data_IF_503603250438
#
_entry.id   IF_503603250438
#
_cell.length_a   1.000
_cell.length_b   1.000
_cell.length_c   1.000
_cell.angle_alpha   90.00
_cell.angle_beta   90.00
_cell.angle_gamma   90.00
#
_symmetry.space_group_name_H-M   'P 1'
#
loop_
_entity.id
_entity.type
_entity.pdbx_description
1 polymer ?
#
# COMPACT_ATOMS: atom_id res chain seq x y z
N UNK A 1 13.00 32.11 -79.44
CA UNK A 1 14.18 32.49 -77.97
C UNK A 1 13.21 33.12 -76.76
N UNK A 2 12.76 34.20 -76.79
CA UNK A 2 12.04 35.09 -76.04
C UNK A 2 11.16 34.53 -75.17
N UNK A 3 9.87 33.46 -76.02
CA UNK A 3 9.07 33.13 -75.44
C UNK A 3 8.83 31.74 -74.27
N UNK A 4 10.53 31.20 -74.66
CA UNK A 4 10.60 30.27 -73.47
C UNK A 4 11.91 30.39 -72.24
N UNK A 5 12.31 31.69 -72.48
CA UNK A 5 12.83 32.53 -71.35
C UNK A 5 11.62 32.47 -70.59
N UNK A 6 10.62 33.30 -70.67
CA UNK A 6 10.02 33.90 -69.94
C UNK A 6 8.88 32.84 -69.44
N UNK A 7 8.74 31.70 -69.74
CA UNK A 7 8.59 30.48 -69.63
C UNK A 7 9.11 29.99 -68.58
N UNK A 8 10.29 29.86 -68.62
CA UNK A 8 11.73 29.38 -67.48
C UNK A 8 11.13 30.48 -66.35
N UNK A 9 11.27 31.65 -66.62
CA UNK A 9 11.21 32.51 -65.23
C UNK A 9 10.10 31.95 -64.53
N UNK A 10 8.97 32.18 -65.24
CA UNK A 10 7.40 31.64 -64.13
C UNK A 10 7.98 30.69 -63.48
N UNK A 11 7.85 29.21 -64.80
CA UNK A 11 8.09 28.34 -63.46
C UNK A 11 9.36 28.81 -62.23
N UNK A 12 10.50 29.06 -62.39
CA UNK A 12 11.48 29.11 -61.01
C UNK A 12 10.47 30.11 -60.33
N UNK A 13 10.32 30.93 -60.17
CA UNK A 13 9.16 31.77 -59.30
C UNK A 13 8.31 31.13 -58.90
N UNK A 14 7.34 30.28 -59.86
CA UNK A 14 6.48 29.37 -58.88
C UNK A 14 6.73 28.51 -58.08
N UNK A 15 8.22 27.57 -58.25
CA UNK A 15 8.72 26.70 -57.45
C UNK A 15 9.23 27.31 -56.25
N UNK A 16 10.19 28.55 -56.15
CA UNK A 16 10.35 29.24 -55.44
C UNK A 16 9.57 29.89 -54.18
N UNK A 17 8.44 30.06 -54.33
CA UNK A 17 6.86 30.47 -54.11
C UNK A 17 6.34 29.36 -53.23
N UNK A 18 6.17 27.61 -53.78
CA UNK A 18 6.16 26.39 -53.19
C UNK A 18 7.08 26.32 -52.11
N UNK A 19 8.44 26.46 -52.54
CA UNK A 19 9.55 26.22 -50.84
C UNK A 19 9.10 27.13 -50.47
N UNK A 20 9.26 28.34 -50.35
CA UNK A 20 8.99 29.20 -49.36
C UNK A 20 7.97 28.80 -48.19
N UNK A 21 6.63 28.39 -49.07
CA UNK A 21 5.19 27.95 -48.11
C UNK A 21 5.35 27.02 -47.59
N UNK A 22 6.22 25.90 -48.19
CA UNK A 22 6.82 24.39 -47.63
C UNK A 22 7.85 24.80 -46.44
N UNK A 23 8.99 25.68 -46.48
CA UNK A 23 9.72 25.86 -45.32
C UNK A 23 9.20 26.68 -44.42
N UNK A 24 8.22 27.49 -44.50
CA UNK A 24 7.42 28.36 -43.81
C UNK A 24 6.23 27.64 -42.51
N UNK A 25 5.82 26.20 -43.53
CA UNK A 25 5.08 25.61 -42.81
C UNK A 25 5.85 24.61 -41.90
N UNK A 26 6.49 23.82 -42.47
CA UNK A 26 7.94 23.16 -41.62
C UNK A 26 8.28 23.62 -40.26
N UNK A 27 8.51 25.39 -40.90
CA UNK A 27 9.08 26.44 -39.30
C UNK A 27 7.98 26.81 -38.48
N UNK A 28 6.71 26.43 -38.47
CA UNK A 28 5.42 26.68 -37.84
C UNK A 28 5.24 25.56 -36.89
N UNK A 29 5.22 24.36 -37.56
CA UNK A 29 5.22 22.95 -36.72
C UNK A 29 6.13 23.02 -35.69
N UNK A 30 7.72 23.37 -36.61
CA UNK A 30 8.64 23.00 -35.37
C UNK A 30 8.71 24.02 -33.48
N UNK A 31 7.70 24.93 -33.73
CA UNK A 31 7.13 26.02 -33.02
C UNK A 31 6.02 25.67 -32.07
N UNK A 32 4.93 24.63 -32.87
CA UNK A 32 4.08 24.50 -32.06
C UNK A 32 4.43 22.81 -30.87
N UNK A 33 5.45 22.84 -30.58
CA UNK A 33 5.87 21.54 -29.76
C UNK A 33 6.25 22.22 -28.41
N UNK A 34 5.81 23.27 -27.83
CA UNK A 34 5.71 23.69 -26.45
C UNK A 34 4.47 22.91 -25.54
N UNK A 35 4.78 21.15 -25.77
CA UNK A 35 4.22 20.72 -24.61
C UNK A 35 4.28 21.08 -22.98
N UNK A 36 3.66 21.64 -22.38
CA UNK A 36 3.76 21.83 -20.88
C UNK A 36 4.32 20.41 -20.59
N UNK A 37 5.62 20.56 -19.87
CA UNK A 37 6.21 19.67 -19.42
C UNK A 37 5.00 19.59 -18.07
N UNK A 38 4.30 17.86 -18.09
CA UNK A 38 3.81 17.27 -17.14
C UNK A 38 4.71 17.11 -15.95
N UNK A 39 4.80 17.83 -14.48
CA UNK A 39 5.95 17.96 -13.84
C UNK A 39 5.59 16.24 -13.12
N UNK A 40 6.91 15.70 -13.61
CA UNK A 40 6.67 14.62 -12.98
C UNK A 40 5.95 14.01 -11.33
N UNK A 41 4.97 13.33 -10.97
CA UNK A 41 4.34 13.35 -9.85
C UNK A 41 5.32 12.98 -8.76
N UNK A 42 5.20 13.26 -7.57
CA UNK A 42 6.02 12.92 -6.41
C UNK A 42 5.52 11.48 -5.85
N UNK A 43 6.66 10.68 -6.06
CA UNK A 43 6.11 9.45 -5.72
C UNK A 43 6.65 9.05 -4.17
N UNK A 44 5.46 8.60 -3.72
CA UNK A 44 5.86 8.08 -2.34
C UNK A 44 5.72 6.48 -2.07
N UNK A 45 7.04 6.17 -1.56
CA UNK A 45 7.05 4.39 -1.61
C UNK A 45 5.90 3.97 -0.09
N UNK A 46 5.53 3.09 -0.44
CA UNK A 46 5.00 2.45 0.44
C UNK A 46 5.32 0.65 0.63
N UNK A 47 5.72 0.24 1.87
CA UNK A 47 6.43 -1.27 2.14
C UNK A 47 5.15 -1.83 2.93
N UNK A 48 4.80 -2.93 2.23
CA UNK A 48 3.46 -3.79 2.81
C UNK A 48 3.27 -5.40 2.47
N UNK A 49 2.98 -6.12 3.22
CA UNK A 49 2.99 -7.64 3.15
C UNK A 49 2.13 -8.05 2.12
N UNK A 50 1.22 -7.34 1.97
CA UNK A 50 -0.03 -7.68 0.98
C UNK A 50 0.09 -7.67 -0.53
N UNK A 51 1.16 -7.02 -0.87
CA UNK A 51 1.48 -6.69 -2.46
C UNK A 51 1.49 -8.26 -3.63
N UNK A 52 1.71 -8.91 -2.67
CA UNK A 52 1.78 -10.42 -3.45
C UNK A 52 0.59 -11.03 -3.27
N UNK A 53 -0.81 -10.43 -2.53
CA UNK A 53 -1.63 -11.63 -2.52
C UNK A 53 -2.49 -11.64 -3.66
N UNK A 54 -3.24 -12.40 -4.94
CA UNK A 54 -4.77 -12.36 -5.62
C UNK A 54 -5.16 -10.93 -5.31
N UNK A 55 -5.97 -10.98 -3.97
CA UNK A 55 -6.98 -10.09 -3.85
C UNK A 55 -6.00 -9.44 -2.55
N UNK A 56 -6.27 -8.30 -2.98
CA UNK A 56 -5.47 -7.25 -1.52
C UNK A 56 -6.39 -5.60 -1.92
N UNK A 57 -7.26 -5.42 -0.68
CA UNK A 57 -7.74 -4.38 -0.86
C UNK A 57 -7.13 -3.43 -0.52
N UNK A 58 -6.10 -3.26 0.36
CA UNK A 58 -5.26 -2.75 0.14
C UNK A 58 -4.49 -2.05 -1.23
N UNK A 59 -3.72 -3.43 -1.81
CA UNK A 59 -4.15 -2.70 -3.19
C UNK A 59 -4.79 -1.95 -4.20
N UNK A 60 -6.27 -2.21 -3.83
CA UNK A 60 -7.38 -1.58 -4.87
C UNK A 60 -7.33 -0.16 -4.22
N UNK A 61 -7.09 0.28 -2.64
CA UNK A 61 -7.68 1.29 -2.59
C UNK A 61 -5.75 2.38 -2.97
N UNK A 62 -4.95 1.52 -3.40
CA UNK A 62 -3.62 2.62 -3.40
C UNK A 62 -4.05 2.82 -4.87
N UNK A 63 -4.29 1.64 -6.20
CA UNK A 63 -4.85 2.03 -7.49
C UNK A 63 -5.92 2.75 -7.56
N UNK A 64 -6.96 2.81 -6.51
CA UNK A 64 -7.69 4.10 -7.00
C UNK A 64 -7.40 5.85 -6.02
N UNK A 65 -6.56 5.71 -5.15
CA UNK A 65 -5.71 6.82 -5.23
C UNK A 65 -4.81 7.34 -6.15
N UNK A 66 -3.99 6.03 -6.56
CA UNK A 66 -3.29 6.83 -7.82
C UNK A 66 -3.72 7.17 -9.12
N UNK A 67 -5.57 7.07 -9.69
CA UNK A 67 -6.25 7.36 -10.66
C UNK A 67 -7.32 8.55 -10.48
N UNK A 68 -7.10 8.56 -9.03
CA UNK A 68 -8.26 9.55 -8.61
C UNK A 68 -7.75 10.89 -7.51
N UNK A 69 -7.31 10.77 -6.63
CA UNK A 69 -6.98 11.56 -5.01
C UNK A 69 -4.98 12.30 -6.27
N UNK A 70 -4.49 10.89 -6.00
CA UNK A 70 -3.23 10.88 -6.37
C UNK A 70 -2.93 11.93 -7.71
N UNK A 71 -3.36 11.37 -9.32
CA UNK A 71 -3.63 11.73 -9.99
C UNK A 71 -3.99 13.39 -9.93
N UNK A 72 -4.95 13.87 -9.29
CA UNK A 72 -5.26 15.04 -9.38
C UNK A 72 -4.27 16.02 -8.41
N UNK A 73 -3.71 15.55 -7.48
CA UNK A 73 -2.47 16.24 -6.81
C UNK A 73 -1.39 16.16 -7.46
N UNK A 74 -1.29 14.95 -8.25
CA UNK A 74 0.46 14.91 -9.10
C UNK A 74 0.94 14.45 -8.00
N UNK A 75 0.72 13.05 -7.18
CA UNK A 75 1.46 12.40 -6.27
C UNK A 75 0.80 11.12 -6.68
N UNK A 76 2.09 10.11 -6.58
CA UNK A 76 2.01 8.54 -6.99
C UNK A 76 2.26 7.64 -5.72
N UNK A 77 1.51 6.78 -5.26
CA UNK A 77 1.95 5.92 -4.36
C UNK A 77 2.45 4.69 -4.97
N UNK A 78 3.57 4.16 -4.91
CA UNK A 78 4.81 2.97 -5.56
C UNK A 78 4.53 1.96 -4.36
N UNK A 79 4.52 0.65 -4.38
CA UNK A 79 4.18 -0.38 -3.34
C UNK A 79 5.58 -1.07 -3.85
N UNK A 80 6.52 -1.23 -2.43
CA UNK A 80 7.62 -2.39 -2.47
C UNK A 80 6.67 -3.26 -2.19
N UNK A 81 7.48 -4.62 -3.04
CA UNK A 81 6.83 -5.73 -2.88
C UNK A 81 7.68 -6.50 -1.66
N UNK A 82 7.38 -6.75 -0.70
CA UNK A 82 7.68 -7.21 0.64
C UNK A 82 7.08 -8.89 0.95
N UNK A 83 7.51 -9.55 1.04
CA UNK A 83 6.93 -10.87 1.70
C UNK A 83 6.33 -11.26 2.96
N UNK A 84 7.03 -11.05 4.25
CA UNK A 84 6.35 -10.55 5.30
C UNK A 84 6.56 -9.48 5.90
N UNK A 85 6.26 -9.70 7.09
CA UNK A 85 6.65 -8.46 8.34
C UNK A 85 8.05 -8.45 8.90
N UNK A 86 8.65 -9.60 9.29
CA UNK A 86 10.21 -9.36 9.55
C UNK A 86 10.91 -8.82 9.05
N UNK A 87 11.13 -9.29 6.86
CA UNK A 87 11.30 -8.39 6.03
C UNK A 87 11.39 -7.42 6.04
N UNK A 88 9.78 -7.04 6.50
CA UNK A 88 10.05 -4.92 6.64
C UNK A 88 10.72 -4.67 7.65
N UNK A 89 10.61 -5.30 8.70
CA UNK A 89 11.43 -4.88 9.82
C UNK A 89 12.88 -4.54 9.85
N UNK A 90 13.36 -5.91 9.26
CA UNK A 90 14.67 -6.11 9.16
C UNK A 90 15.14 -4.98 8.15
N UNK A 91 14.36 -4.65 6.96
CA UNK A 91 15.23 -4.17 6.09
C UNK A 91 15.00 -2.10 6.38
N UNK A 92 13.76 -2.20 6.98
CA UNK A 92 13.31 -0.51 7.65
C UNK A 92 14.67 -0.12 8.58
N UNK A 93 14.63 -1.09 9.49
CA UNK A 93 16.16 -0.98 10.59
C UNK A 93 17.01 -1.13 9.63
N UNK A 94 17.48 -1.53 8.61
CA UNK A 94 19.03 -1.60 7.79
C UNK A 94 19.00 -0.32 7.26
N UNK A 95 18.00 0.26 6.46
CA UNK A 95 18.02 1.11 6.02
C UNK A 95 17.98 2.46 6.98
N UNK A 96 17.18 2.34 8.34
CA UNK A 96 17.18 3.41 9.30
C UNK A 96 18.61 3.74 9.81
N UNK A 97 19.26 2.80 9.89
CA UNK A 97 21.16 2.46 10.94
C UNK A 97 21.93 3.21 9.29
N UNK A 98 21.48 3.25 7.78
CA UNK A 98 22.13 3.21 6.62
C UNK A 98 23.43 2.52 6.88
N UNK A 99 23.10 1.04 6.95
CA UNK A 99 23.72 -0.59 6.45
C UNK A 99 24.22 -1.05 4.98
N UNK A 100 25.28 -0.81 4.94
CA UNK A 100 26.07 -1.23 3.84
C UNK A 100 25.28 -2.23 2.68
N UNK A 101 24.56 -1.48 1.84
CA UNK A 101 24.04 -2.89 0.37
C UNK A 101 22.01 -2.39 1.37
N UNK A 102 21.61 -1.71 2.35
CA UNK A 102 20.42 -1.52 2.74
C UNK A 102 19.60 -0.57 1.30
N UNK A 103 18.11 -0.96 1.09
CA UNK A 103 17.46 -0.07 0.39
C UNK A 103 17.02 1.43 0.68
N UNK A 104 17.04 2.52 0.73
CA UNK A 104 16.50 3.71 0.81
C UNK A 104 15.37 3.39 2.04
N UNK A 105 15.56 3.96 3.22
CA UNK A 105 14.14 3.81 3.79
C UNK A 105 12.65 4.20 2.85
N UNK A 106 11.59 3.56 2.86
CA UNK A 106 10.44 4.16 2.67
C UNK A 106 9.76 5.30 3.13
N UNK A 107 9.00 5.81 2.43
CA UNK A 107 8.39 6.95 3.14
C UNK A 107 7.04 6.49 4.06
N UNK A 108 6.60 5.46 3.60
CA UNK A 108 5.85 4.85 4.24
C UNK A 108 5.90 3.25 4.66
N UNK A 109 5.48 2.66 5.81
CA UNK A 109 5.36 1.25 5.76
C UNK A 109 4.43 0.49 6.87
N UNK A 110 3.68 -0.30 6.15
CA UNK A 110 2.53 -1.31 7.23
C UNK A 110 3.50 -2.15 8.09
N UNK A 111 3.76 -2.54 9.61
CA UNK A 111 4.03 -3.20 9.84
C UNK A 111 3.89 -3.22 11.86
N UNK A 112 4.37 -4.16 12.67
CA UNK A 112 3.86 -4.22 13.78
C UNK A 112 4.90 -3.10 14.50
N UNK A 113 4.20 -2.45 15.92
CA UNK A 113 4.87 -0.98 16.84
C UNK A 113 6.66 -1.29 16.88
N UNK A 114 6.92 -3.09 17.14
CA UNK A 114 7.79 -3.05 17.77
C UNK A 114 9.51 -2.60 16.46
N UNK A 115 8.40 -2.51 15.32
CA UNK A 115 9.42 -1.74 14.00
C UNK A 115 9.70 -0.14 14.73
N UNK A 116 8.55 0.59 14.72
CA UNK A 116 8.94 1.77 15.29
C UNK A 116 9.45 2.18 16.40
N UNK A 117 9.31 1.06 17.52
CA UNK A 117 10.48 1.20 19.07
C UNK A 117 11.84 1.11 18.36
N UNK A 118 12.08 -0.02 18.01
CA UNK A 118 13.34 -0.42 17.40
C UNK A 118 13.99 0.82 16.64
N UNK A 119 13.05 1.82 15.88
CA UNK A 119 13.93 2.72 15.03
C UNK A 119 15.17 3.67 15.91
N UNK A 120 16.40 3.59 15.11
CA UNK A 120 17.26 4.35 15.88
C UNK A 120 17.83 6.11 16.32
N UNK A 121 16.31 6.24 15.26
CA UNK A 121 15.78 7.85 15.20
C UNK A 121 14.78 8.02 14.91
N UNK A 122 13.92 8.23 16.05
CA UNK A 122 12.03 8.56 16.15
C UNK A 122 11.80 10.26 15.60
N UNK A 123 13.03 10.56 15.39
CA UNK A 123 12.41 12.25 14.82
C UNK A 123 12.69 12.07 12.93
N UNK A 124 12.77 10.74 12.17
CA UNK A 124 12.09 10.51 11.39
C UNK A 124 10.89 10.22 11.20
N UNK A 125 10.15 10.00 11.98
CA UNK A 125 8.83 9.55 11.94
C UNK A 125 7.98 10.67 12.09
N UNK A 126 6.99 11.06 11.31
CA UNK A 126 6.23 12.08 11.76
C UNK A 126 4.59 11.97 12.33
N UNK A 127 4.35 13.08 13.45
CA UNK A 127 2.91 12.91 14.25
C UNK A 127 1.93 12.80 13.89
N UNK A 128 1.20 11.72 13.62
CA UNK A 128 0.13 11.96 13.05
C UNK A 128 -1.17 13.04 13.29
N UNK A 129 -1.14 13.38 14.45
CA UNK A 129 -1.27 14.68 15.31
C UNK A 129 -1.20 15.63 14.53
N UNK A 130 -0.59 16.27 13.92
CA UNK A 130 -0.10 17.34 13.43
C UNK A 130 -1.01 17.54 12.22
N UNK A 131 -1.37 15.83 11.45
CA UNK A 131 -2.06 16.14 10.20
C UNK A 131 -3.51 15.50 10.47
N UNK A 132 -3.75 14.69 11.75
CA UNK A 132 -5.30 14.65 11.28
C UNK A 132 -5.94 15.17 12.81
N UNK A 133 -7.02 15.70 12.40
CA UNK A 133 -8.34 16.25 13.53
C UNK A 133 -8.18 15.23 14.97
N UNK A 134 -8.97 15.64 15.47
CA UNK A 134 -9.56 15.00 16.82
C UNK A 134 -10.58 13.83 16.64
N UNK A 135 -11.43 14.94 15.63
CA UNK A 135 -12.43 13.88 15.22
C UNK A 135 -12.07 12.68 13.87
N UNK A 136 -10.91 13.27 13.07
CA UNK A 136 -10.61 12.03 12.38
C UNK A 136 -10.20 10.77 12.93
N UNK A 137 -9.28 11.29 14.21
CA UNK A 137 -8.83 10.22 14.75
C UNK A 137 -9.71 9.48 15.51
N UNK A 138 -11.17 10.06 15.91
CA UNK A 138 -12.28 9.53 16.74
C UNK A 138 -12.62 8.42 16.41
N UNK A 139 -12.71 7.91 14.72
CA UNK A 139 -13.22 7.29 13.92
C UNK A 139 -12.16 5.43 14.42
N UNK A 140 -10.96 5.64 14.77
CA UNK A 140 -10.38 4.91 15.22
C UNK A 140 -10.81 4.18 16.61
N UNK A 141 -10.11 3.15 16.52
CA UNK A 141 -10.58 2.09 17.73
C UNK A 141 -9.54 2.69 18.96
N UNK A 142 -10.05 3.08 19.98
CA UNK A 142 -9.18 4.42 20.71
C UNK A 142 -7.87 3.27 21.57
N UNK A 143 -8.00 2.12 21.76
CA UNK A 143 -7.06 1.22 22.17
C UNK A 143 -5.90 1.40 21.22
N UNK A 144 -6.12 1.11 20.02
CA UNK A 144 -5.36 1.34 18.58
C UNK A 144 -4.31 1.99 18.88
N UNK A 145 -5.25 3.80 18.79
CA UNK A 145 -4.58 4.86 19.11
C UNK A 145 -3.47 4.86 20.33
N UNK A 146 -3.90 4.69 20.92
CA UNK A 146 -2.98 4.48 22.10
C UNK A 146 -1.65 3.77 22.12
N UNK A 147 -2.12 2.96 21.61
CA UNK A 147 -1.06 1.59 21.32
C UNK A 147 -0.40 2.15 20.19
N UNK A 148 -0.40 3.31 19.32
CA UNK A 148 0.30 3.94 18.13
C UNK A 148 1.17 5.42 18.80
N UNK A 149 0.61 5.63 19.97
CA UNK A 149 1.04 6.59 20.22
C UNK A 149 2.61 6.15 21.48
N UNK A 150 3.64 6.77 20.59
CA UNK A 150 4.41 6.58 21.67
C UNK A 150 5.85 7.78 22.13
N UNK A 151 6.11 7.53 23.56
CA UNK A 151 6.49 9.16 23.91
C UNK A 151 6.26 10.10 23.44
N UNK A 152 4.54 9.96 23.85
CA UNK A 152 3.47 10.79 23.77
C UNK A 152 3.33 12.04 21.54
N UNK A 153 3.89 10.92 20.79
CA UNK A 153 3.97 11.39 19.36
C UNK A 153 2.69 9.70 18.85
N UNK A 154 1.77 10.20 18.29
CA UNK A 154 1.01 9.62 17.30
C UNK A 154 1.89 8.57 16.36
N UNK A 155 2.66 7.94 16.37
CA UNK A 155 4.02 7.26 15.29
C UNK A 155 3.12 6.18 14.43
N UNK A 156 1.97 6.01 14.78
CA UNK A 156 1.54 4.64 13.88
C UNK A 156 -0.26 4.98 14.10
N UNK A 157 -0.14 4.69 12.82
CA UNK A 157 -2.04 4.47 12.37
C UNK A 157 -2.24 3.04 12.60
N UNK A 158 -3.59 2.67 13.27
CA UNK A 158 -3.81 1.29 12.21
C UNK A 158 -4.79 1.39 11.40
N UNK A 159 -3.70 0.27 10.45
CA UNK A 159 -4.64 -0.45 9.38
C UNK A 159 -5.09 -1.47 9.25
N UNK A 160 -4.63 -2.47 10.43
CA UNK A 160 -5.43 -3.86 10.34
C UNK A 160 -4.72 -4.55 11.61
N UNK A 161 -5.29 -5.28 12.51
CA UNK A 161 -4.84 -6.55 13.73
C UNK A 161 -5.23 -7.40 13.13
N UNK A 162 -4.12 -8.35 13.74
CA UNK A 162 -4.34 -9.61 13.92
C UNK A 162 -5.14 -10.24 15.09
N UNK A 163 -5.84 -10.97 15.16
CA UNK A 163 -6.78 -11.47 16.28
C UNK A 163 -6.50 -13.04 16.54
N UNK A 164 -6.60 -13.53 17.52
CA UNK A 164 -6.70 -14.66 17.37
C UNK A 164 -7.55 -15.84 18.05
N UNK A 165 -8.74 -16.14 17.25
CA UNK A 165 -10.01 -16.88 16.76
C UNK A 165 -10.22 -18.38 17.53
N UNK A 166 -10.85 -18.98 18.07
CA UNK A 166 -11.00 -20.47 18.17
C UNK A 166 -12.03 -20.64 17.40
N UNK A 167 -12.16 -21.63 16.16
CA UNK A 167 -13.18 -21.93 15.74
C UNK A 167 -13.35 -23.97 16.01
N UNK A 168 -14.49 -24.13 16.09
CA UNK A 168 -15.36 -25.33 16.68
C UNK A 168 -15.94 -25.60 15.51
N UNK A 169 -15.87 -26.79 15.08
CA UNK A 169 -17.06 -27.54 14.58
C UNK A 169 -18.33 -27.54 15.37
N UNK A 170 -19.18 -26.74 15.15
CA UNK A 170 -20.65 -26.66 16.22
C UNK A 170 -21.23 -27.80 16.01
N UNK A 171 -22.03 -28.58 15.19
CA UNK A 171 -22.54 -29.73 15.09
C UNK A 171 -21.84 -30.66 15.49
N UNK A 172 -20.61 -31.30 15.74
CA UNK A 172 -19.70 -31.84 16.25
C UNK A 172 -19.65 -31.90 18.12
N UNK A 173 -19.70 -30.32 18.32
CA UNK A 173 -19.34 -30.24 19.63
C UNK A 173 -20.58 -30.21 20.30
N UNK A 174 -21.95 -29.70 19.73
CA UNK A 174 -23.47 -30.00 20.25
C UNK A 174 -23.57 -31.21 20.23
N UNK A 175 -23.44 -32.12 19.54
CA UNK A 175 -23.61 -33.91 19.67
C UNK A 175 -22.80 -34.11 21.49
N UNK A 176 -21.29 -33.49 21.64
CA UNK A 176 -20.79 -33.87 22.79
C UNK A 176 -21.21 -33.42 23.71
N UNK A 177 -21.79 -32.36 23.78
CA UNK A 177 -22.10 -31.10 24.69
C UNK A 177 -23.72 -32.63 24.96
N UNK A 178 -24.41 -32.96 24.16
CA UNK A 178 -25.69 -33.33 24.77
C UNK A 178 -25.47 -34.92 25.38
N UNK A 179 -24.27 -35.35 25.36
CA UNK A 179 -23.53 -36.35 25.76
C UNK A 179 -22.91 -36.18 26.92
N UNK A 180 -22.35 -35.43 27.17
CA UNK A 180 -21.15 -34.80 28.52
C UNK A 180 -22.00 -34.01 29.32
N UNK A 181 -23.23 -33.15 29.23
CA UNK A 181 -23.79 -32.44 29.48
C UNK A 181 -22.77 -30.63 29.63
N UNK A 182 -21.75 -30.98 28.91
CA UNK A 182 -20.89 -29.18 29.23
C UNK A 182 -21.89 -28.32 28.08
N UNK A 183 -20.65 -27.20 28.18
CA UNK A 183 -21.49 -26.15 27.14
C UNK A 183 -20.50 -25.41 26.61
N UNK A 184 -20.65 -24.12 25.82
CA UNK A 184 -19.72 -23.51 24.95
C UNK A 184 -18.97 -22.70 25.96
N UNK A 185 -18.73 -22.20 27.44
CA UNK A 185 -18.80 -21.65 28.28
C UNK A 185 -17.18 -21.74 28.71
N UNK A 186 -16.98 -23.56 28.34
CA UNK A 186 -15.53 -24.15 28.97
C UNK A 186 -14.64 -23.42 27.64
N UNK A 187 -15.08 -23.04 26.62
CA UNK A 187 -13.90 -21.97 25.84
C UNK A 187 -13.82 -20.87 26.18
N UNK A 188 -14.29 -20.54 27.19
CA UNK A 188 -13.89 -19.04 28.06
C UNK A 188 -12.60 -18.72 27.95
N UNK A 189 -11.68 -20.20 28.79
CA UNK A 189 -10.21 -20.12 29.51
C UNK A 189 -9.89 -21.46 28.89
N UNK A 190 -8.09 -21.42 28.96
CA UNK A 190 -7.55 -22.35 28.76
C UNK A 190 -7.73 -23.80 29.10
N UNK A 191 -8.16 -23.83 30.41
CA UNK A 191 -7.87 -24.61 31.59
C UNK A 191 -9.56 -25.47 31.23
N UNK A 192 -10.68 -24.71 30.49
CA UNK A 192 -11.90 -24.98 29.93
C UNK A 192 -11.26 -25.85 28.87
N UNK A 193 -10.74 -25.26 27.83
CA UNK A 193 -10.74 -26.09 26.54
C UNK A 193 -9.90 -27.47 27.08
N UNK A 194 -8.69 -27.09 27.96
CA UNK A 194 -8.19 -28.80 28.19
C UNK A 194 -9.24 -29.82 28.44
N UNK A 195 -10.31 -29.42 29.74
CA UNK A 195 -10.75 -30.41 30.22
C UNK A 195 -11.74 -30.88 29.00
N UNK A 196 -12.56 -29.71 28.10
CA UNK A 196 -12.99 -30.17 26.54
C UNK A 196 -12.31 -31.41 25.88
N UNK A 197 -11.10 -30.85 26.08
CA UNK A 197 -9.98 -31.76 25.47
C UNK A 197 -9.90 -33.34 25.58
N UNK A 198 -9.80 -33.58 26.85
CA UNK A 198 -9.61 -34.85 27.61
C UNK A 198 -10.55 -35.51 27.78
N UNK A 199 -11.77 -34.55 28.32
CA UNK A 199 -13.18 -35.05 28.07
C UNK A 199 -13.85 -36.01 26.63
N UNK A 200 -13.18 -34.96 25.12
CA UNK A 200 -13.65 -35.80 23.62
C UNK A 200 -12.97 -37.24 23.84
N UNK A 201 -11.32 -37.05 24.68
CA UNK A 201 -10.37 -38.15 23.59
C UNK A 201 -10.89 -39.22 24.77
N UNK A 202 -11.56 -39.19 25.97
CA UNK A 202 -11.99 -40.22 26.28
C UNK A 202 -12.63 -40.76 26.59
N UNK A 203 -13.78 -40.05 25.57
CA UNK A 203 -15.18 -40.69 24.83
C UNK A 203 -14.87 -40.99 23.38
N UNK A 204 -13.57 -40.56 23.04
CA UNK A 204 -13.29 -41.08 21.67
C UNK A 204 -12.47 -42.56 21.77
N UNK A 205 -11.61 -42.74 22.99
CA UNK A 205 -11.54 -44.28 22.89
C UNK A 205 -11.83 -44.94 23.35
N UNK A 206 -13.09 -44.91 24.22
CA UNK A 206 -14.33 -45.40 24.79
C UNK A 206 -15.05 -46.34 23.91
N UNK A 207 -15.29 -45.50 22.71
CA UNK A 207 -15.75 -45.86 21.55
C UNK A 207 -14.94 -46.85 20.25
N UNK A 208 -13.99 -47.04 20.74
CA UNK A 208 -13.12 -47.81 19.58
C UNK A 208 -13.42 -49.44 20.07
N UNK A 209 -13.88 -50.11 19.24
CA UNK A 209 -14.16 -51.60 19.20
C UNK A 209 -13.31 -52.54 19.54
#
# INVERSE_FOLDING_TARGET
MKKDENRQKRTIKRTARVLAVLTGACLVMLLGGCGKKEKEPVTVTLWHVYGGQTESPLNDLIDEFNETVGKDKNIRVEVGSVTNTNIIHEGVLAAANKEPGASELPDMFVSYPKTVTAMPDPDVLVDYKDYFSDEELSAFIPAFIEEGTIDGKLAILPVAKSTEILFYNKTAFDRFAEETGTDCSEFATWDGLYRLAEQYEEKREGTKP
#
